data_IF_625229592806
#
_entry.id   IF_625229592806
#
_cell.length_a   1.000
_cell.length_b   1.000
_cell.length_c   1.000
_cell.angle_alpha   90.00
_cell.angle_beta   90.00
_cell.angle_gamma   90.00
#
_symmetry.space_group_name_H-M   'P 1'
#
loop_
_entity.id
_entity.type
_entity.pdbx_description
1 polymer ?
#
# COMPACT_ATOMS: atom_id res chain seq x y z
N UNK A 1 1.53 -13.72 15.77
CA UNK A 1 2.60 -13.92 15.37
C UNK A 1 3.00 -13.78 13.95
N UNK A 2 3.59 -12.31 13.40
CA UNK A 2 3.74 -12.11 12.44
C UNK A 2 5.35 -11.35 12.14
N UNK A 3 5.97 -11.12 13.60
CA UNK A 3 7.44 -10.80 13.54
C UNK A 3 8.37 -11.90 13.70
N UNK A 4 9.56 -11.71 13.28
CA UNK A 4 10.41 -12.46 13.18
C UNK A 4 11.37 -12.60 14.30
N UNK A 5 11.42 -11.80 15.16
CA UNK A 5 11.80 -11.82 16.53
C UNK A 5 10.96 -12.30 18.08
N UNK A 6 9.12 -12.45 17.74
CA UNK A 6 8.48 -12.59 18.73
C UNK A 6 8.34 -13.75 19.57
N UNK A 7 8.69 -13.59 20.50
CA UNK A 7 9.28 -14.20 21.90
C UNK A 7 8.31 -15.12 22.81
N UNK A 8 7.07 -14.51 22.61
CA UNK A 8 6.06 -14.68 23.06
C UNK A 8 5.44 -16.23 22.97
N UNK A 9 5.41 -17.37 23.43
CA UNK A 9 4.22 -18.54 23.56
C UNK A 9 3.76 -18.76 22.43
N UNK A 10 3.61 -19.70 21.57
CA UNK A 10 2.30 -20.47 20.79
C UNK A 10 1.18 -20.11 21.58
N UNK A 11 0.27 -20.25 20.85
CA UNK A 11 -1.71 -20.02 21.57
C UNK A 11 -2.20 -20.52 20.27
N UNK A 12 -3.08 -21.33 20.68
CA UNK A 12 -3.94 -22.41 20.53
C UNK A 12 -5.33 -21.78 19.61
N UNK A 13 -5.52 -21.98 18.36
CA UNK A 13 -6.43 -20.97 17.81
C UNK A 13 -7.76 -21.79 17.96
N UNK A 14 -7.80 -22.99 18.79
CA UNK A 14 -9.01 -24.31 18.99
C UNK A 14 -9.46 -23.98 20.56
N UNK A 15 -8.47 -23.64 21.16
CA UNK A 15 -9.01 -24.03 22.28
C UNK A 15 -8.02 -23.17 23.61
N UNK A 16 -7.35 -22.05 23.11
CA UNK A 16 -6.42 -20.64 23.80
C UNK A 16 -5.27 -21.56 24.65
N UNK A 17 -4.92 -22.68 25.01
CA UNK A 17 -3.62 -23.23 25.33
C UNK A 17 -2.96 -22.90 24.50
N UNK A 18 -1.54 -23.24 25.69
CA UNK A 18 -0.06 -22.75 25.64
C UNK A 18 0.61 -24.09 24.39
N UNK A 19 0.30 -24.29 23.44
CA UNK A 19 0.80 -25.16 22.26
C UNK A 19 0.50 -24.39 20.88
N UNK A 20 1.00 -25.31 19.95
CA UNK A 20 0.59 -24.65 18.56
C UNK A 20 -0.52 -25.91 17.80
N UNK A 21 -1.33 -25.02 17.32
CA UNK A 21 -2.74 -25.86 16.85
C UNK A 21 -2.72 -26.82 16.39
N UNK A 22 -1.64 -27.72 15.62
CA UNK A 22 -1.63 -28.79 14.88
C UNK A 22 -1.42 -29.73 16.20
N UNK A 23 -1.15 -29.35 17.16
CA UNK A 23 -0.65 -30.30 18.32
C UNK A 23 -2.21 -30.34 19.22
N UNK A 24 -3.31 -29.81 18.87
CA UNK A 24 -4.53 -29.53 19.38
C UNK A 24 -5.03 -30.85 19.56
N UNK A 25 -5.27 -31.54 20.85
CA UNK A 25 -6.04 -32.72 20.72
C UNK A 25 -7.52 -32.53 21.43
N UNK A 26 -7.98 -31.07 21.05
CA UNK A 26 -9.38 -30.72 21.09
C UNK A 26 -10.48 -31.30 20.57
N UNK A 27 -11.31 -32.12 21.21
CA UNK A 27 -12.43 -32.58 20.15
C UNK A 27 -12.99 -31.57 18.97
N UNK A 28 -13.12 -31.67 17.51
CA UNK A 28 -14.10 -30.98 16.69
C UNK A 28 -15.36 -30.32 17.04
N UNK A 29 -16.35 -31.50 17.95
CA UNK A 29 -17.49 -31.18 18.43
C UNK A 29 -17.15 -29.74 19.66
N UNK A 30 -16.56 -29.63 20.12
CA UNK A 30 -16.67 -28.17 20.91
C UNK A 30 -15.97 -27.09 20.49
N UNK A 31 -16.92 -26.18 21.39
CA UNK A 31 -17.04 -24.62 20.45
C UNK A 31 -15.49 -24.07 20.75
N UNK A 32 -15.08 -23.93 19.55
CA UNK A 32 -13.75 -22.88 19.26
C UNK A 32 -13.38 -21.62 20.89
N UNK A 33 -12.77 -21.60 21.09
CA UNK A 33 -12.26 -20.42 22.36
C UNK A 33 -11.29 -19.19 22.03
N UNK A 34 -12.02 -17.97 22.17
CA UNK A 34 -11.20 -17.16 21.14
C UNK A 34 -9.86 -16.45 22.57
N UNK A 35 -8.72 -16.79 21.88
CA UNK A 35 -7.42 -16.22 22.94
C UNK A 35 -7.46 -14.65 23.47
N UNK A 36 -8.13 -13.96 22.94
CA UNK A 36 -8.15 -12.70 22.95
C UNK A 36 -9.49 -12.09 23.54
N UNK A 37 -10.78 -12.77 24.00
CA UNK A 37 -11.63 -12.24 24.63
C UNK A 37 -12.63 -13.70 25.45
N UNK A 38 -11.52 -14.78 25.12
CA UNK A 38 -12.47 -16.36 25.92
C UNK A 38 -13.73 -16.80 25.08
N UNK A 39 -14.57 -15.92 24.55
CA UNK A 39 -15.58 -16.22 23.94
C UNK A 39 -15.64 -17.33 22.94
N UNK A 40 -16.51 -18.17 22.73
CA UNK A 40 -16.69 -18.48 21.46
C UNK A 40 -16.97 -19.36 19.89
N UNK A 41 -15.97 -18.63 20.05
CA UNK A 41 -15.18 -18.02 18.27
C UNK A 41 -13.94 -18.01 18.37
N UNK A 42 -13.20 -18.40 17.24
CA UNK A 42 -12.02 -18.31 16.52
C UNK A 42 -11.50 -16.72 16.83
N UNK A 43 -9.82 -16.20 17.08
CA UNK A 43 -9.30 -15.15 17.39
C UNK A 43 -9.22 -14.06 16.17
N UNK A 44 -9.36 -14.99 14.81
CA UNK A 44 -9.53 -14.20 13.02
C UNK A 44 -11.32 -13.71 13.40
N UNK A 45 -12.18 -13.91 14.28
CA UNK A 45 -13.88 -13.38 14.09
C UNK A 45 -13.48 -11.91 14.05
N UNK A 46 -14.06 -11.73 13.14
CA UNK A 46 -14.86 -9.81 12.73
C UNK A 46 -15.82 -8.84 14.03
N UNK A 47 -16.10 -10.23 14.40
CA UNK A 47 -17.14 -9.50 15.96
C UNK A 47 -16.72 -9.27 16.99
N UNK A 48 -15.56 -10.07 17.18
CA UNK A 48 -14.96 -9.89 18.77
C UNK A 48 -14.97 -8.58 18.88
N UNK A 49 -14.98 -8.63 20.31
CA UNK A 49 -14.82 -6.89 21.08
C UNK A 49 -13.84 -6.69 21.43
N UNK A 50 -12.31 -7.65 21.32
CA UNK A 50 -11.50 -7.53 21.61
C UNK A 50 -10.31 -7.27 20.13
N UNK A 51 -11.56 -7.31 19.03
CA UNK A 51 -10.57 -7.43 18.09
C UNK A 51 -10.43 -5.14 17.95
N UNK A 52 -9.16 -5.44 17.53
CA UNK A 52 -8.76 -3.68 17.60
C UNK A 52 -9.95 -2.83 16.24
N UNK A 53 -10.22 -1.78 16.74
CA UNK A 53 -10.99 -0.91 16.13
C UNK A 53 -10.26 -0.34 14.71
N UNK A 54 -10.44 -0.94 13.97
CA UNK A 54 -9.42 -0.62 12.66
C UNK A 54 -9.84 0.87 12.24
N UNK A 55 -9.30 1.61 12.69
CA UNK A 55 -8.81 3.10 12.72
C UNK A 55 -8.37 2.97 11.02
N UNK A 56 -9.52 3.63 10.18
CA UNK A 56 -8.76 3.84 8.38
C UNK A 56 -8.26 5.46 8.93
N UNK A 57 -7.00 4.73 9.87
CA UNK A 57 -5.71 5.56 9.24
C UNK A 57 -5.54 5.70 7.74
N UNK A 58 -6.36 6.71 7.03
CA UNK A 58 -6.46 6.99 5.99
C UNK A 58 -4.67 6.67 5.49
N UNK A 59 -4.09 5.40 5.13
CA UNK A 59 -2.47 5.56 4.39
C UNK A 59 -3.14 6.41 3.29
N UNK A 60 -2.35 7.52 4.11
CA UNK A 60 -1.70 8.91 3.10
C UNK A 60 -0.52 7.96 2.41
N UNK A 61 -0.98 7.43 1.20
CA UNK A 61 -0.02 7.21 0.67
C UNK A 61 1.29 8.71 0.23
N UNK A 62 2.34 8.42 0.80
CA UNK A 62 3.01 8.88 0.90
C UNK A 62 3.08 9.39 -0.70
N UNK A 63 2.86 10.57 -1.66
CA UNK A 63 3.08 10.97 -2.38
C UNK A 63 4.26 9.94 -3.19
N UNK A 64 4.33 9.50 -4.27
CA UNK A 64 5.64 8.40 -4.60
C UNK A 64 6.22 9.77 -5.41
N UNK A 65 7.08 10.40 -4.64
CA UNK A 65 7.72 11.23 -4.89
C UNK A 65 8.87 11.53 -6.08
N UNK A 66 8.57 10.34 -7.29
CA UNK A 66 9.25 10.35 -8.32
C UNK A 66 8.06 11.07 -9.32
N UNK A 67 8.43 11.74 -10.10
CA UNK A 67 7.96 12.60 -11.31
C UNK A 67 7.52 11.82 -11.74
N UNK A 68 5.86 11.67 -11.89
CA UNK A 68 4.86 11.31 -12.97
C UNK A 68 5.86 11.30 -14.73
N UNK A 69 5.61 10.80 -15.44
CA UNK A 69 5.24 11.53 -16.47
C UNK A 69 4.92 12.26 -17.28
N UNK A 70 3.42 12.68 -16.63
CA UNK A 70 2.89 14.00 -16.89
C UNK A 70 3.49 15.01 -16.56
N UNK A 71 4.40 15.11 -15.29
CA UNK A 71 5.05 15.99 -14.73
C UNK A 71 6.45 16.28 -15.80
N UNK A 72 7.01 15.53 -15.94
CA UNK A 72 8.53 15.53 -16.55
C UNK A 72 7.60 16.29 -18.16
N UNK A 73 6.44 15.94 -18.81
CA UNK A 73 5.79 16.12 -20.22
C UNK A 73 5.68 17.21 -19.88
N UNK A 74 5.26 17.56 -18.40
CA UNK A 74 4.22 19.28 -18.42
C UNK A 74 6.03 20.68 -18.29
N UNK A 75 6.99 19.80 -17.48
CA UNK A 75 8.28 20.53 -18.00
C UNK A 75 8.65 21.00 -19.46
N UNK A 76 8.54 19.97 -20.53
CA UNK A 76 9.68 19.79 -21.26
C UNK A 76 8.59 21.12 -22.06
N UNK A 77 6.65 21.10 -21.84
CA UNK A 77 6.15 21.77 -22.76
C UNK A 77 6.13 23.27 -22.38
N UNK A 78 6.39 23.46 -21.30
CA UNK A 78 6.97 24.69 -20.27
C UNK A 78 7.77 25.20 -20.82
N UNK A 79 9.53 24.68 -21.37
CA UNK A 79 10.69 25.06 -21.79
C UNK A 79 10.76 24.85 -23.27
N UNK A 80 9.63 24.23 -23.64
CA UNK A 80 9.67 24.83 -25.40
C UNK A 80 8.65 26.08 -25.53
N UNK A 81 7.72 26.24 -24.58
CA UNK A 81 7.19 27.76 -24.71
C UNK A 81 7.80 28.77 -24.03
N UNK A 82 8.99 28.47 -23.62
CA UNK A 82 10.19 29.48 -23.28
C UNK A 82 10.94 29.45 -24.51
N UNK A 83 11.33 28.76 -25.29
CA UNK A 83 12.00 28.82 -25.99
C UNK A 83 11.52 29.66 -27.77
N UNK A 84 10.06 29.21 -27.34
CA UNK A 84 8.86 29.70 -28.73
C UNK A 84 9.05 31.18 -27.97
N UNK A 85 9.65 32.19 -27.08
CA UNK A 85 9.32 33.57 -26.94
C UNK A 85 10.55 34.17 -27.09
N UNK A 86 11.30 33.49 -28.00
CA UNK A 86 13.03 33.89 -28.24
C UNK A 86 12.46 34.45 -29.64
N UNK A 87 12.23 35.52 -30.45
CA UNK A 87 12.56 35.74 -31.63
C UNK A 87 13.32 35.62 -32.27
N UNK A 88 14.32 35.32 -32.39
CA UNK A 88 15.96 34.54 -32.87
C UNK A 88 16.01 33.57 -33.21
N UNK A 89 14.87 32.77 -32.82
CA UNK A 89 14.64 31.58 -32.30
C UNK A 89 13.60 30.85 -33.71
N UNK A 90 12.77 32.18 -33.29
CA UNK A 90 11.61 32.23 -34.41
C UNK A 90 11.91 32.51 -35.73
N UNK A 91 12.48 33.29 -36.00
CA UNK A 91 12.92 33.79 -37.24
C UNK A 91 14.10 33.04 -37.73
N UNK A 92 14.79 32.39 -36.91
CA UNK A 92 15.61 31.37 -37.73
C UNK A 92 15.10 29.69 -37.95
N UNK A 93 13.86 29.68 -37.34
CA UNK A 93 12.71 28.99 -37.76
C UNK A 93 12.17 28.64 -38.82
N UNK A 94 11.94 30.05 -38.87
CA UNK A 94 11.02 30.73 -40.31
C UNK A 94 12.08 30.96 -41.33
N UNK A 95 13.14 30.79 -40.99
CA UNK A 95 14.00 30.77 -42.10
C UNK A 95 14.47 29.33 -43.10
N UNK A 96 14.04 28.41 -41.79
CA UNK A 96 14.31 26.58 -41.94
C UNK A 96 13.31 26.60 -43.05
N UNK A 97 11.85 26.85 -42.30
CA UNK A 97 10.63 25.85 -43.32
C UNK A 97 10.93 25.91 -44.76
N UNK A 98 11.59 27.50 -45.75
CA UNK A 98 11.49 26.97 -46.64
C UNK A 98 12.34 25.69 -47.17
N UNK A 99 13.16 25.06 -46.60
CA UNK A 99 13.97 23.71 -46.96
C UNK A 99 13.19 22.45 -46.91
N UNK A 100 12.22 22.64 -45.85
CA UNK A 100 11.47 21.28 -45.71
C UNK A 100 10.34 21.00 -46.88
N UNK A 101 9.93 21.89 -47.74
CA UNK A 101 9.32 22.19 -48.76
C UNK A 101 9.11 21.69 -50.02
N UNK A 102 10.52 21.12 -50.20
CA UNK A 102 11.22 20.34 -51.36
C UNK A 102 11.29 18.67 -50.91
#
# INVERSE_FOLDING_TARGET
HTQKACLSNPACMKCAGVHFSYKCVKPLLLPVTCINCQGDHPACFTGCGARPRRNHRTFTRRPQDAPSSAVKFLRIIKELQELLKDEKIISLLISLLPVLKT
#
